data_IF_709510279149
#
_entry.id   IF_709510279149
#
_cell.length_a   1.000
_cell.length_b   1.000
_cell.length_c   1.000
_cell.angle_alpha   90.00
_cell.angle_beta   90.00
_cell.angle_gamma   90.00
#
_symmetry.space_group_name_H-M   'P 1'
#
loop_
_entity.id
_entity.type
_entity.pdbx_description
1 polymer ?
#
# COMPACT_ATOMS: atom_id res chain seq x y z
N UNK A 1 -14.87 -8.49 -8.30
CA UNK A 1 -13.57 -7.77 -8.78
C UNK A 1 -13.97 -7.64 -10.49
N UNK A 2 -13.24 -6.90 -11.40
CA UNK A 2 -13.66 -7.37 -12.52
C UNK A 2 -12.02 -7.85 -13.37
N UNK A 3 -11.93 -8.17 -14.34
CA UNK A 3 -10.82 -9.22 -14.84
C UNK A 3 -9.49 -8.64 -14.63
N UNK A 4 -9.16 -7.28 -15.17
CA UNK A 4 -8.76 -6.09 -14.70
C UNK A 4 -7.17 -6.39 -13.79
N UNK A 5 -8.57 -6.18 -12.70
CA UNK A 5 -7.85 -5.72 -11.15
C UNK A 5 -7.78 -7.34 -10.43
N UNK A 6 -8.08 -8.28 -10.80
CA UNK A 6 -8.10 -9.69 -10.43
C UNK A 6 -6.59 -9.89 -11.23
N UNK A 7 -6.21 -9.87 -12.44
CA UNK A 7 -4.78 -10.15 -13.07
C UNK A 7 -4.00 -9.25 -12.29
N UNK A 8 -4.33 -8.49 -11.94
CA UNK A 8 -2.95 -7.30 -11.42
C UNK A 8 -3.49 -7.56 -9.92
N UNK A 9 -4.04 -8.26 -9.42
CA UNK A 9 -3.97 -8.74 -8.07
C UNK A 9 -3.05 -10.34 -8.00
N UNK A 10 -3.55 -10.82 -9.15
CA UNK A 10 -2.50 -12.26 -9.00
C UNK A 10 -0.68 -11.72 -9.56
N UNK A 11 -0.51 -11.07 -10.03
CA UNK A 11 0.66 -10.10 -10.09
C UNK A 11 1.21 -9.39 -9.38
N UNK A 12 0.60 -9.34 -8.39
CA UNK A 12 0.65 -7.94 -7.50
C UNK A 12 1.21 -6.48 -7.76
N UNK A 13 0.67 -6.21 -9.72
CA UNK A 13 1.10 -4.75 -10.18
C UNK A 13 -0.49 -4.06 -9.27
N UNK A 14 -1.56 -4.96 -8.91
CA UNK A 14 -2.38 -3.61 -8.19
C UNK A 14 -1.54 -3.04 -6.91
N UNK A 15 -1.13 -3.83 -6.46
CA UNK A 15 -0.54 -3.24 -5.24
C UNK A 15 0.65 -2.65 -5.28
N UNK A 16 1.44 -2.63 -6.63
CA UNK A 16 2.56 -1.90 -7.04
C UNK A 16 2.12 -0.22 -7.98
N UNK A 17 0.80 -0.18 -8.36
CA UNK A 17 0.12 0.69 -8.58
C UNK A 17 0.04 1.51 -7.22
N UNK A 18 -0.99 1.33 -6.08
CA UNK A 18 -1.52 1.52 -4.82
C UNK A 18 -0.26 2.28 -4.49
N UNK A 19 0.85 1.87 -4.21
CA UNK A 19 2.08 1.94 -3.54
C UNK A 19 2.55 3.63 -4.28
N UNK A 20 2.45 3.70 -5.96
CA UNK A 20 2.60 5.14 -6.59
C UNK A 20 1.09 6.03 -6.38
N UNK A 21 0.07 5.77 -5.95
CA UNK A 21 -0.90 6.29 -5.73
C UNK A 21 -0.58 6.84 -4.27
N UNK A 22 0.04 6.20 -3.30
CA UNK A 22 0.01 6.92 -1.97
C UNK A 22 1.24 7.93 -1.79
N UNK A 23 2.47 7.47 -2.75
CA UNK A 23 3.57 8.00 -2.80
C UNK A 23 2.81 9.34 -3.19
N UNK A 24 2.39 9.70 -4.14
CA UNK A 24 1.40 11.15 -4.52
C UNK A 24 0.66 11.72 -3.63
N UNK A 25 -0.39 10.97 -3.38
CA UNK A 25 -1.84 11.55 -2.37
C UNK A 25 -1.02 11.72 -0.98
N UNK A 26 -0.04 11.23 -0.50
CA UNK A 26 0.81 11.51 0.80
C UNK A 26 1.77 12.20 0.92
N UNK A 27 2.48 12.58 -0.70
CA UNK A 27 3.53 13.30 -0.54
C UNK A 27 4.80 11.84 -0.17
N UNK A 28 4.92 11.22 -0.13
CA UNK A 28 5.99 10.30 0.62
C UNK A 28 6.90 9.62 0.12
N UNK A 29 7.98 9.71 0.39
CA UNK A 29 8.71 8.97 -0.63
C UNK A 29 8.99 7.44 -0.57
N UNK A 30 9.28 6.99 -2.02
CA UNK A 30 9.02 5.44 -1.56
C UNK A 30 9.58 4.75 0.00
N UNK A 31 10.91 5.24 0.55
CA UNK A 31 11.33 5.07 1.57
C UNK A 31 10.24 4.59 2.41
N UNK A 32 9.36 5.05 2.38
CA UNK A 32 8.16 4.94 3.34
C UNK A 32 7.35 4.85 3.53
N UNK A 33 7.12 3.93 1.74
CA UNK A 33 5.57 3.27 1.66
C UNK A 33 6.02 1.86 1.95
N UNK A 34 5.26 0.85 2.14
CA UNK A 34 5.85 -0.65 2.17
C UNK A 34 4.33 -1.63 1.77
N UNK A 35 4.78 -2.72 1.19
CA UNK A 35 4.11 -3.56 0.82
C UNK A 35 4.08 -4.23 2.06
N UNK A 36 3.19 -4.63 2.36
CA UNK A 36 2.76 -6.10 3.13
C UNK A 36 1.83 -7.11 2.93
N UNK A 37 2.06 -8.48 2.63
CA UNK A 37 1.28 -9.36 2.45
C UNK A 37 0.47 -10.19 3.46
N UNK A 38 -1.31 -9.17 3.50
CA UNK A 38 -2.12 -9.92 4.41
C UNK A 38 -3.06 -10.48 4.24
N UNK A 39 -3.11 -11.69 4.45
CA UNK A 39 -3.71 -12.57 3.30
C UNK A 39 -5.73 -12.60 3.89
N UNK A 40 -5.32 -12.77 5.52
CA UNK A 40 -6.84 -12.44 5.93
C UNK A 40 -7.62 -10.94 5.53
N UNK A 41 -6.69 -10.10 4.88
CA UNK A 41 -7.63 -8.61 4.53
C UNK A 41 -8.16 -8.20 5.68
N UNK A 42 -8.06 -8.03 7.06
CA UNK A 42 -9.08 -7.56 7.64
C UNK A 42 -8.24 -6.29 8.13
N UNK A 43 -6.52 -6.65 8.40
CA UNK A 43 -6.42 -4.90 8.21
C UNK A 43 -5.97 -4.42 6.99
N UNK A 44 -6.66 -3.39 6.37
CA UNK A 44 -6.43 -2.75 5.03
C UNK A 44 -5.27 -2.08 4.70
N UNK A 45 -4.90 -0.85 5.35
CA UNK A 45 -3.57 -0.45 5.35
C UNK A 45 -3.08 0.53 7.02
N UNK A 46 -1.93 1.13 7.14
CA UNK A 46 -1.24 1.18 8.80
C UNK A 46 -0.68 2.33 8.31
N UNK A 47 -0.48 3.17 9.63
CA UNK A 47 0.05 4.51 9.32
C UNK A 47 0.90 4.49 10.85
N UNK A 48 2.20 4.70 10.56
CA UNK A 48 3.51 4.42 11.21
C UNK A 48 3.98 6.14 11.70
N UNK A 49 3.52 6.57 12.84
CA UNK A 49 3.61 8.11 13.53
C UNK A 49 5.09 7.90 14.14
N UNK A 50 5.93 9.12 14.02
CA UNK A 50 7.32 8.98 15.46
C UNK A 50 6.71 10.03 15.89
N UNK A 51 5.96 9.50 16.95
CA UNK A 51 5.76 10.76 18.34
C UNK A 51 7.48 11.10 19.02
N UNK A 52 7.99 12.35 18.57
CA UNK A 52 8.91 12.43 20.12
C UNK A 52 8.31 13.27 21.26
N UNK A 53 8.96 12.28 22.24
CA UNK A 53 8.15 12.58 23.54
C UNK A 53 9.71 13.79 24.14
N UNK A 54 9.05 14.78 24.31
CA UNK A 54 9.81 16.41 25.39
C UNK A 54 10.50 15.46 26.65
#
# INVERSE_FOLDING_TARGET
>A
MGNKITVDCATMVNKGLEIIEAMHLFEMPSSKVEAIIHPQSLIHSCVFLMITLY
#
